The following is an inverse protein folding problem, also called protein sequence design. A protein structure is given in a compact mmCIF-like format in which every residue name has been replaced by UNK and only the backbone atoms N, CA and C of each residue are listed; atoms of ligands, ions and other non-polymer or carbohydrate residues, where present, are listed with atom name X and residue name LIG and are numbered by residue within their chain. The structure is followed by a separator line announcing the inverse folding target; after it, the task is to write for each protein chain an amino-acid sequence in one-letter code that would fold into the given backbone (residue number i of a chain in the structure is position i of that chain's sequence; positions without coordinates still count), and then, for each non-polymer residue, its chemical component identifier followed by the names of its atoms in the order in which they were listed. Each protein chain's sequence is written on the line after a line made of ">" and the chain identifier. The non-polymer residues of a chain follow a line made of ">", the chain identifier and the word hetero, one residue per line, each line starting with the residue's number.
data_IF_531492257311
#
_entry.id   IF_531492257311
#
_cell.length_a   1.000
_cell.length_b   1.000
_cell.length_c   1.000
_cell.angle_alpha   90.00
_cell.angle_beta   90.00
_cell.angle_gamma   90.00
#
_symmetry.space_group_name_H-M   'P 1'
#
loop_
_entity.id
_entity.type
_entity.pdbx_description
1 polymer ?
#
# COMPACT_ATOMS: atom_id res chain seq x y z
N UNK A 1 -18.55 -10.52 22.74
CA UNK A 1 -18.48 -9.06 22.57
C UNK A 1 -17.62 -8.80 22.01
N UNK A 2 -16.40 -8.43 22.35
CA UNK A 2 -14.94 -8.41 22.54
C UNK A 2 -14.42 -8.31 21.46
N UNK A 3 -14.14 -10.18 21.17
CA UNK A 3 -13.70 -10.41 19.67
C UNK A 3 -14.26 -9.91 18.48
N UNK A 4 -15.56 -9.23 18.49
CA UNK A 4 -16.24 -8.79 17.13
C UNK A 4 -15.92 -7.50 16.70
N UNK A 5 -15.65 -6.44 17.98
CA UNK A 5 -14.99 -4.98 18.01
C UNK A 5 -13.71 -5.37 17.31
N UNK A 6 -12.95 -6.26 17.89
CA UNK A 6 -11.90 -5.64 17.16
C UNK A 6 -11.80 -6.57 15.94
N UNK A 7 -12.21 -7.17 15.20
CA UNK A 7 -12.61 -7.43 13.95
C UNK A 7 -13.32 -6.25 13.49
N UNK A 8 -14.33 -5.64 13.48
CA UNK A 8 -14.41 -4.55 13.03
C UNK A 8 -13.41 -3.63 13.31
N UNK A 9 -12.86 -3.05 13.94
CA UNK A 9 -11.20 -2.12 13.89
C UNK A 9 -10.58 -2.68 12.85
N UNK A 10 -10.03 -4.11 12.78
CA UNK A 10 -8.99 -4.73 12.07
C UNK A 10 -9.49 -4.21 10.51
N UNK A 11 -10.89 -4.30 10.33
CA UNK A 11 -11.60 -4.26 9.01
C UNK A 11 -11.22 -2.75 8.32
N UNK A 12 -11.61 -2.22 9.45
CA UNK A 12 -11.40 -0.41 9.67
C UNK A 12 -9.61 0.25 9.13
N UNK A 13 -8.80 -0.41 10.50
CA UNK A 13 -7.61 0.07 9.80
C UNK A 13 -7.05 -0.73 8.73
N UNK A 14 -7.83 -1.51 7.58
CA UNK A 14 -7.30 -2.18 6.86
C UNK A 14 -7.87 -1.00 5.65
N UNK A 15 -9.45 -1.04 5.51
CA UNK A 15 -9.57 0.13 4.65
C UNK A 15 -9.04 1.39 4.66
N UNK A 16 -8.64 2.03 5.69
CA UNK A 16 -8.26 3.21 5.55
C UNK A 16 -6.86 3.22 5.27
N UNK A 17 -5.94 1.85 5.77
CA UNK A 17 -4.86 1.89 5.27
C UNK A 17 -4.49 2.16 3.46
N UNK A 18 -5.48 1.36 2.93
CA UNK A 18 -5.67 0.51 1.87
C UNK A 18 -6.09 2.38 1.27
N UNK A 19 -6.72 3.28 1.42
CA UNK A 19 -7.24 4.85 1.07
C UNK A 19 -6.21 5.66 0.88
N UNK A 20 -5.35 5.95 2.40
CA UNK A 20 -4.02 6.54 2.52
C UNK A 20 -3.24 5.95 1.53
N UNK A 21 -2.84 4.51 1.31
CA UNK A 21 -1.71 4.62 0.75
C UNK A 21 -2.35 4.78 -0.47
N UNK A 22 -3.25 4.43 -1.26
CA UNK A 22 -3.21 4.87 -2.92
C UNK A 22 -3.41 5.81 -2.84
N UNK A 23 -4.20 6.95 -2.36
CA UNK A 23 -3.94 8.51 -2.30
C UNK A 23 -2.53 9.30 -2.50
N UNK A 24 -1.91 8.31 -1.15
CA UNK A 24 -0.41 9.16 -1.40
C UNK A 24 0.26 8.42 -2.77
N UNK A 25 0.11 7.32 -2.97
CA UNK A 25 0.70 6.46 -3.93
C UNK A 25 0.44 7.51 -5.43
N UNK A 26 -0.91 7.64 -5.71
CA UNK A 26 -1.23 8.47 -6.68
C UNK A 26 -0.49 9.86 -6.44
N UNK A 27 -0.93 10.41 -6.10
CA UNK A 27 0.38 11.80 -5.95
C UNK A 27 1.53 11.85 -6.11
N UNK A 28 2.57 10.44 -5.66
CA UNK A 28 3.71 10.26 -6.15
C UNK A 28 4.07 10.06 -7.40
N UNK A 29 3.26 8.96 -7.70
CA UNK A 29 3.01 8.42 -9.16
C UNK A 29 3.26 9.31 -10.14
N UNK A 30 2.40 10.85 -10.13
CA UNK A 30 1.97 11.82 -10.55
C UNK A 30 3.46 12.81 -10.78
N UNK A 31 3.74 12.73 -9.45
CA UNK A 31 5.17 13.96 -9.58
C UNK A 31 6.21 13.58 -9.86
N UNK A 32 6.21 11.66 -9.99
CA UNK A 32 7.19 11.01 -10.87
C UNK A 32 6.64 10.96 -12.69
N UNK A 33 5.74 10.92 -13.18
CA UNK A 33 5.36 10.89 -14.15
C UNK A 33 5.87 12.18 -14.79
N UNK A 34 5.94 13.21 -14.18
CA UNK A 34 6.45 14.64 -14.38
C UNK A 34 8.35 14.25 -14.65
N UNK A 35 8.69 13.81 -13.73
CA UNK A 35 9.89 13.58 -13.53
C UNK A 35 10.54 12.98 -14.91
N UNK A 36 10.08 11.99 -14.97
CA UNK A 36 10.05 11.07 -16.47
C UNK A 36 10.03 11.84 -18.06
N UNK A 37 9.17 12.63 -17.42
CA UNK A 37 8.89 13.43 -18.85
C UNK A 37 10.04 14.25 -19.20
N UNK A 38 10.16 14.51 -18.51
CA UNK A 38 11.65 16.46 -18.49
C UNK A 38 12.84 15.70 -18.30
N UNK A 39 13.55 14.73 -17.50
CA UNK A 39 14.86 14.25 -17.18
C UNK A 39 14.89 12.81 -18.10
N UNK A 40 14.38 12.34 -19.20
CA UNK A 40 14.81 11.72 -19.99
C UNK A 40 15.25 10.20 -19.18
N UNK A 41 14.49 9.69 -17.90
CA UNK A 41 14.62 8.32 -17.20
C UNK A 41 14.77 7.07 -17.82
N UNK A 42 15.91 6.75 -17.92
CA UNK A 42 15.90 5.23 -18.24
C UNK A 42 15.01 4.10 -17.84
N UNK A 43 14.11 3.63 -18.81
CA UNK A 43 13.26 2.26 -18.36
C UNK A 43 13.59 1.33 -17.44
N UNK A 44 15.01 1.06 -16.91
CA UNK A 44 15.69 0.34 -16.19
C UNK A 44 15.28 1.27 -14.59
N UNK A 45 15.00 1.94 -14.76
CA UNK A 45 15.13 2.51 -13.04
C UNK A 45 13.84 2.95 -12.67
N UNK A 46 12.52 3.21 -14.13
CA UNK A 46 11.36 3.73 -14.11
C UNK A 46 10.37 2.48 -12.67
N UNK A 47 10.52 1.18 -13.42
CA UNK A 47 10.10 0.21 -12.67
C UNK A 47 10.85 -0.16 -10.50
N UNK A 48 12.24 -0.28 -10.84
CA UNK A 48 12.35 -0.13 -9.15
C UNK A 48 11.78 1.29 -8.77
N UNK A 49 11.94 2.56 -8.70
CA UNK A 49 11.04 3.45 -8.31
C UNK A 49 9.92 3.29 -7.84
N UNK A 50 8.81 2.67 -8.86
CA UNK A 50 7.29 2.72 -8.91
C UNK A 50 6.96 1.93 -7.90
N UNK A 51 7.85 0.74 -7.69
CA UNK A 51 7.96 -0.18 -6.70
C UNK A 51 7.90 0.83 -5.11
N UNK A 52 9.36 0.91 -5.53
CA UNK A 52 9.66 1.89 -3.73
C UNK A 52 8.22 2.83 -3.68
N UNK A 53 8.20 3.48 -4.70
CA UNK A 53 7.17 4.26 -4.43
C UNK A 53 5.66 4.03 -3.78
N UNK A 54 5.13 2.55 -4.27
CA UNK A 54 4.47 2.09 -3.77
C UNK A 54 4.79 1.42 -1.89
N UNK A 55 5.55 0.60 -2.01
CA UNK A 55 6.06 0.02 -0.42
C UNK A 55 6.44 1.74 0.23
N UNK A 56 6.49 2.76 -0.10
CA UNK A 56 6.14 3.92 1.35
C UNK A 56 5.02 4.19 0.92
N UNK A 57 4.08 4.17 0.14
CA UNK A 57 3.09 5.20 0.30
C UNK A 57 2.25 3.87 1.18
N UNK A 58 2.33 2.76 1.32
CA UNK A 58 1.72 1.07 1.38
C UNK A 58 1.86 1.70 3.14
N UNK A 59 3.27 1.58 3.72
CA UNK A 59 4.07 2.22 4.51
C UNK A 59 3.66 2.94 5.33
N UNK A 60 3.51 3.89 4.83
CA UNK A 60 2.90 5.41 5.62
C UNK A 60 1.12 5.49 5.96
N UNK A 61 0.67 4.79 4.63
CA UNK A 61 -1.01 4.40 4.68
C UNK A 61 -1.22 3.46 6.27
N UNK A 62 -0.72 2.38 6.15
CA UNK A 62 -0.67 1.32 7.32
C UNK A 62 -0.58 2.52 8.94
N UNK A 63 0.87 2.78 8.40
CA UNK A 63 0.79 3.54 9.74
C UNK A 63 -0.39 4.95 10.84
N UNK A 64 -0.90 5.40 9.21
CA UNK A 64 -1.91 6.17 9.65
C UNK A 64 -2.76 5.59 9.90
N UNK A 65 -3.35 4.69 9.56
CA UNK A 65 -4.38 4.05 9.39
C UNK A 65 -4.92 3.10 10.92
N UNK A 66 -3.60 2.10 11.38
CA UNK A 66 -3.66 0.98 12.06
C UNK A 66 -3.95 1.78 13.53
N UNK A 67 -5.42 1.55 13.91
CA UNK A 67 -5.73 1.74 15.32
C UNK A 67 -5.59 0.63 16.90
N UNK A 68 -5.89 -0.46 16.09
CA UNK A 68 -5.64 -1.63 17.05
C UNK A 68 -4.34 -2.05 16.75
N UNK A 69 -3.66 -1.95 18.41
CA UNK A 69 -1.96 -2.94 18.34
C UNK A 69 -2.18 -4.44 18.17
N UNK A 70 -3.03 -5.17 17.85
CA UNK A 70 -2.91 -6.89 18.18
C UNK A 70 -2.83 -7.00 16.05
N UNK A 71 -2.75 -7.90 15.77
CA UNK A 71 -2.73 -8.87 14.82
C UNK A 71 -1.61 -8.36 13.54
N UNK A 72 -0.95 -7.01 13.65
CA UNK A 72 -0.14 -6.29 12.67
C UNK A 72 -0.04 -7.29 11.68
N UNK A 73 1.14 -8.30 12.00
CA UNK A 73 1.47 -8.88 10.29
C UNK A 73 -0.04 -9.63 9.59
N UNK A 74 -0.87 -9.95 10.02
CA UNK A 74 -2.08 -10.70 9.09
C UNK A 74 -2.80 -9.07 8.55
N UNK A 75 -2.76 -7.98 8.89
CA UNK A 75 -3.97 -7.15 8.86
C UNK A 75 -2.79 -6.66 8.35
N UNK A 76 -1.67 -6.12 8.10
CA UNK A 76 -0.92 -5.64 7.45
C UNK A 76 -0.63 -6.11 5.71
N UNK A 77 -0.57 -7.56 5.22
CA UNK A 77 -0.33 -8.96 4.71
C UNK A 77 -1.65 -8.96 3.85
N UNK A 78 -2.64 -8.49 4.38
CA UNK A 78 -3.76 -8.40 4.19
C UNK A 78 -4.08 -6.82 3.34
N UNK A 79 -3.81 -5.68 3.86
CA UNK A 79 -3.33 -4.23 3.21
C UNK A 79 -2.88 -4.36 2.18
N UNK A 80 -1.38 -5.04 1.97
CA UNK A 80 -0.66 -4.80 1.10
C UNK A 80 -1.48 -5.55 -0.34
N UNK A 81 -1.78 -6.67 0.13
CA UNK A 81 -2.73 -7.58 -1.08
C UNK A 81 -3.97 -6.50 -1.55
N UNK A 82 -4.57 -6.20 -1.00
CA UNK A 82 -5.51 -5.29 -1.32
C UNK A 82 -5.43 -4.17 -1.41
N UNK A 83 -4.38 -3.55 -1.59
CA UNK A 83 -3.70 -2.38 -1.75
C UNK A 83 -2.80 -2.55 -3.49
N UNK A 84 -2.50 -3.75 -4.10
CA UNK A 84 -2.12 -3.95 -4.91
C UNK A 84 -3.06 -4.40 -5.77
N UNK A 85 -4.01 -4.96 -5.37
CA UNK A 85 -5.15 -5.04 -6.25
C UNK A 85 -5.83 -3.81 -6.52
N UNK A 86 -6.27 -2.47 -5.60
CA UNK A 86 -6.64 -1.13 -6.02
C UNK A 86 -6.10 -0.51 -6.80
N UNK A 87 -4.63 -0.66 -6.21
CA UNK A 87 -4.04 0.31 -7.51
C UNK A 87 -3.75 -0.33 -8.38
N UNK A 88 -3.56 -1.47 -8.89
CA UNK A 88 -3.60 -2.73 -10.32
C UNK A 88 -4.76 -2.20 -11.22
N UNK A 89 -6.42 -2.23 -10.49
CA UNK A 89 -7.80 -1.68 -10.78
C UNK A 89 -7.52 0.05 -11.24
N UNK A 90 -7.40 0.49 -10.78
CA UNK A 90 -7.47 1.92 -10.76
C UNK A 90 -6.05 2.51 -11.98
N UNK A 91 -4.57 1.66 -11.95
CA UNK A 91 -4.18 1.81 -12.90
C UNK A 91 -4.81 1.60 -14.60
N UNK A 92 -5.21 0.47 -14.45
CA UNK A 92 -5.89 -0.50 -15.29
C UNK A 92 -7.09 0.77 -16.01
N UNK A 93 -7.66 0.88 -15.31
CA UNK A 93 -9.28 1.96 -15.61
C UNK A 93 -8.75 3.19 -15.79
N UNK A 94 -7.74 3.90 -15.34
CA UNK A 94 -6.79 4.94 -16.14
C UNK A 94 -6.31 4.66 -17.66
N UNK A 95 -6.09 3.50 -18.03
CA UNK A 95 -5.43 3.29 -19.63
C UNK A 95 -6.90 2.58 -20.28
N UNK A 96 -8.14 2.73 -19.63
CA UNK A 96 -9.38 1.86 -20.31
C UNK A 96 -9.22 0.61 -20.73
N UNK A 97 -8.15 -0.30 -19.67
CA UNK A 97 -8.27 -1.59 -19.98
C UNK A 97 -7.25 -2.35 -21.24
N UNK A 98 -7.00 -0.76 -21.78
CA UNK A 98 -5.98 -1.37 -22.36
C UNK A 98 -4.38 -1.93 -22.42
N UNK A 99 -3.89 -2.30 -22.65
CA UNK A 99 -2.31 -3.14 -22.07
C UNK A 99 -2.36 -3.71 -20.85
N UNK A 100 -3.43 -4.21 -19.87
CA UNK A 100 -3.07 -4.50 -18.74
C UNK A 100 -2.31 -5.56 -18.09
N UNK A 101 -1.55 -5.23 -17.70
CA UNK A 101 -0.13 -6.13 -17.40
C UNK A 101 -0.36 -6.40 -15.92
N UNK A 102 -0.01 -8.08 -15.13
CA UNK A 102 -0.13 -8.13 -13.73
C UNK A 102 1.24 -8.14 -13.43
N UNK A 103 1.39 -7.08 -12.39
CA UNK A 103 2.66 -7.23 -11.76
C UNK A 103 2.82 -8.34 -10.64
N UNK A 104 3.80 -9.41 -11.41
CA UNK A 104 3.92 -10.66 -10.32
C UNK A 104 5.29 -10.30 -9.12
N UNK A 105 5.77 -8.90 -9.56
CA UNK A 105 6.50 -8.42 -8.53
C UNK A 105 5.77 -7.50 -7.22
N UNK A 106 4.79 -7.40 -7.48
CA UNK A 106 3.80 -6.67 -6.22
C UNK A 106 2.80 -7.52 -5.63
N UNK A 107 2.79 -8.65 -6.53
CA UNK A 107 1.81 -9.52 -5.76
C UNK A 107 2.40 -10.10 -4.46
N UNK A 108 4.43 -9.90 -4.21
CA UNK A 108 4.75 -11.04 -3.33
C UNK A 108 5.56 -9.65 -2.74
N UNK A 109 5.72 -8.21 -3.01
CA UNK A 109 6.38 -7.61 -2.42
C UNK A 109 5.75 -6.77 -1.57
N UNK A 110 4.51 -6.43 -1.95
CA UNK A 110 3.15 -5.50 -1.61
C UNK A 110 2.78 -6.02 -0.40
N UNK A 111 2.50 -7.82 -0.13
CA UNK A 111 1.86 -8.06 0.96
C UNK A 111 2.91 -8.51 1.81
N UNK A 112 4.28 -8.54 1.43
CA UNK A 112 5.31 -9.22 2.54
C UNK A 112 6.00 -7.33 3.36
N UNK A 113 5.99 -6.25 2.59
CA UNK A 113 6.00 -5.31 2.70
C UNK A 113 4.81 -4.78 3.51
N UNK A 114 3.37 -4.83 3.34
CA UNK A 114 2.25 -4.60 3.72
C UNK A 114 2.27 -5.43 5.31
N UNK A 115 2.61 -6.83 5.33
CA UNK A 115 3.15 -7.61 6.45
C UNK A 115 4.12 -7.09 7.30
N UNK A 116 5.52 -6.24 6.64
CA UNK A 116 6.89 -5.67 7.89
C UNK A 116 6.25 -4.25 8.17
N UNK A 117 5.05 -3.48 7.47
CA UNK A 117 4.57 -2.36 7.76
C UNK A 117 3.59 -2.34 8.77
N UNK A 118 3.25 -3.70 9.31
CA UNK A 118 2.08 -3.36 10.11
C UNK A 118 2.61 -4.07 11.43
N UNK A 119 3.41 -5.06 11.34
CA UNK A 119 4.10 -5.39 12.14
C UNK A 119 4.90 -3.73 13.04
N UNK A 120 5.19 -3.49 12.55
CA UNK A 120 5.93 -1.91 12.93
C UNK A 120 4.98 -0.94 13.58
N UNK A 121 4.03 -0.77 12.66
CA UNK A 121 2.81 0.00 13.19
C UNK A 121 2.12 -0.49 14.73
N UNK A 122 1.58 -1.92 14.73
CA UNK A 122 1.61 -2.47 16.05
C UNK A 122 2.18 -1.73 16.99
N UNK A 123 3.59 -2.31 17.20
CA UNK A 123 4.61 -2.15 17.83
C UNK A 123 4.57 -0.72 18.57
N UNK A 124 4.90 0.28 17.61
CA UNK A 124 4.24 1.56 17.92
C UNK A 124 3.53 2.08 18.51
N UNK A 125 2.38 1.90 18.31
CA UNK A 125 0.82 2.02 18.98
C UNK A 125 1.43 1.05 20.05
N UNK A 126 1.39 -0.06 20.23
CA UNK A 126 1.52 -0.69 21.72
C UNK A 126 2.48 0.11 22.35
N UNK A 127 3.59 0.55 22.34
CA UNK A 127 4.12 1.17 23.07
C UNK A 127 4.03 2.85 23.44
N UNK A 128 2.77 3.44 23.09
CA UNK A 128 2.00 4.30 23.37
C UNK A 128 0.96 4.15 24.09
N UNK A 129 0.35 3.12 24.33
CA UNK A 129 -1.08 2.78 24.92
C UNK A 129 -0.69 2.39 26.12
#
# INVERSE_FOLDING_TARGET
>A
MEKAKNVKTDVTDVLKAVLFATLISLALVLIFAIVIRFANVENKVIMPVNVTIKILSLFAGVLLAFKNPQNGLVKGAISGLVYMLFTFLIFSALNGFKDVTFSWIDLITLPVAGAISGIIAVNIKARKA
#
